data_IF_774278364382
#
_entry.id   IF_774278364382
#
_cell.length_a   1.000
_cell.length_b   1.000
_cell.length_c   1.000
_cell.angle_alpha   90.00
_cell.angle_beta   90.00
_cell.angle_gamma   90.00
#
_symmetry.space_group_name_H-M   'P 1'
#
loop_
_entity.id
_entity.type
_entity.pdbx_description
1 polymer ?
#
# COMPACT_ATOMS: atom_id res chain seq x y z
N UNK A 1 4.73 -17.67 4.19
CA UNK A 1 3.39 -17.01 5.04
C UNK A 1 3.85 -17.30 6.47
N UNK A 2 3.45 -18.64 6.49
CA UNK A 2 3.79 -19.29 7.57
C UNK A 2 4.69 -18.58 8.86
N UNK A 3 5.93 -18.34 8.24
CA UNK A 3 7.34 -17.76 8.74
C UNK A 3 6.93 -16.12 9.25
N UNK A 4 5.92 -15.80 8.24
CA UNK A 4 5.78 -14.29 8.76
C UNK A 4 4.36 -14.36 9.59
N UNK A 5 3.78 -14.82 9.78
CA UNK A 5 2.74 -14.97 10.70
C UNK A 5 3.50 -15.35 12.26
N UNK A 6 4.53 -16.22 12.43
CA UNK A 6 5.15 -16.47 13.39
C UNK A 6 5.60 -15.33 14.15
N UNK A 7 6.66 -14.43 12.79
CA UNK A 7 6.88 -13.24 13.49
C UNK A 7 5.84 -12.41 13.64
N UNK A 8 4.98 -12.15 13.40
CA UNK A 8 3.97 -10.96 13.83
C UNK A 8 3.44 -11.32 15.20
N UNK A 9 2.69 -12.72 15.12
CA UNK A 9 2.51 -13.18 16.76
C UNK A 9 3.54 -13.28 17.67
N UNK A 10 4.87 -13.33 17.30
CA UNK A 10 5.96 -13.39 18.45
C UNK A 10 6.34 -11.83 19.07
N UNK A 11 6.34 -10.53 17.65
CA UNK A 11 6.57 -9.69 18.05
C UNK A 11 5.73 -8.67 19.10
N UNK A 12 4.78 -9.33 19.61
CA UNK A 12 4.00 -8.27 20.54
C UNK A 12 4.66 -8.91 21.64
N UNK A 13 4.80 -9.55 22.04
CA UNK A 13 5.82 -10.71 23.50
C UNK A 13 7.34 -10.09 23.43
N UNK A 14 7.77 -9.96 22.26
CA UNK A 14 9.17 -9.43 22.31
C UNK A 14 9.20 -8.09 22.44
N UNK A 15 8.38 -7.07 22.16
CA UNK A 15 8.21 -5.88 22.26
C UNK A 15 8.36 -5.26 23.92
N UNK A 16 7.60 -6.84 24.78
CA UNK A 16 7.61 -6.21 25.68
C UNK A 16 8.88 -6.12 26.67
N UNK A 17 9.36 -7.21 26.16
CA UNK A 17 10.90 -7.58 26.81
C UNK A 17 12.37 -6.72 26.20
N UNK A 18 11.91 -5.70 24.83
CA UNK A 18 12.73 -4.95 24.36
C UNK A 18 12.33 -3.64 23.60
N UNK A 19 12.72 -2.47 24.53
CA UNK A 19 11.78 -1.22 24.02
C UNK A 19 12.05 -0.82 22.96
N UNK A 20 13.41 -1.29 22.09
CA UNK A 20 13.81 -0.36 20.62
C UNK A 20 12.63 -1.25 19.74
N UNK A 21 12.30 -2.79 20.02
CA UNK A 21 11.29 -3.22 18.90
C UNK A 21 9.76 -2.19 19.08
N UNK A 22 10.40 -1.85 19.80
CA UNK A 22 8.37 -1.21 19.66
C UNK A 22 8.57 0.39 18.40
N UNK A 23 10.14 0.82 18.93
CA UNK A 23 10.01 1.71 17.60
C UNK A 23 9.69 1.29 16.25
N UNK A 24 10.26 0.33 16.17
CA UNK A 24 10.38 -0.54 14.43
C UNK A 24 9.10 -1.61 13.88
N UNK A 25 8.47 -1.00 12.70
CA UNK A 25 7.28 -1.83 12.70
C UNK A 25 7.33 -3.36 12.41
N UNK A 26 6.56 -4.62 13.27
CA UNK A 26 6.90 -5.87 12.89
C UNK A 26 6.89 -6.02 11.07
N UNK A 27 6.12 -5.73 10.35
CA UNK A 27 5.85 -5.55 8.82
C UNK A 27 7.33 -5.46 8.35
N UNK A 28 8.16 -4.81 9.12
CA UNK A 28 9.24 -4.09 8.24
C UNK A 28 10.49 -5.92 7.80
N UNK A 29 9.97 -6.21 9.11
CA UNK A 29 10.83 -7.42 9.93
C UNK A 29 10.75 -8.61 9.37
N UNK A 30 9.14 -9.17 8.78
CA UNK A 30 8.65 -10.04 7.75
C UNK A 30 9.13 -9.92 6.37
N UNK A 31 9.16 -8.48 5.81
CA UNK A 31 9.43 -8.18 4.75
C UNK A 31 11.24 -8.42 4.22
N UNK A 32 11.82 -7.85 5.65
CA UNK A 32 13.20 -8.38 5.50
C UNK A 32 14.26 -9.79 5.52
N UNK A 33 12.89 -10.80 6.67
CA UNK A 33 13.23 -12.04 7.03
C UNK A 33 13.10 -12.31 5.43
N UNK A 34 11.96 -12.35 4.79
CA UNK A 34 11.24 -13.17 3.84
C UNK A 34 12.12 -12.68 2.56
N UNK A 35 12.96 -11.34 2.49
CA UNK A 35 13.80 -11.10 1.68
C UNK A 35 15.33 -12.06 1.47
N UNK A 36 15.55 -12.01 3.00
CA UNK A 36 17.04 -12.77 3.82
C UNK A 36 17.06 -14.55 3.31
N UNK A 37 15.68 -14.77 3.49
CA UNK A 37 15.04 -16.35 2.93
C UNK A 37 15.28 -16.15 1.84
N UNK A 38 14.47 -15.58 0.80
CA UNK A 38 14.88 -16.02 -0.66
C UNK A 38 16.21 -15.64 -1.16
N UNK A 39 16.56 -15.19 -0.46
CA UNK A 39 18.28 -14.76 -1.51
C UNK A 39 19.25 -15.89 -0.78
N UNK A 40 19.14 -16.82 0.55
CA UNK A 40 18.89 -17.85 1.21
C UNK A 40 19.72 -18.90 0.25
N UNK A 41 18.12 -19.05 -0.52
CA UNK A 41 17.58 -20.30 -0.69
C UNK A 41 18.01 -20.01 -2.35
N UNK A 42 18.64 -18.99 -3.03
CA UNK A 42 19.57 -18.96 -4.16
C UNK A 42 20.95 -19.96 -3.90
N UNK A 43 21.11 -19.60 -2.52
CA UNK A 43 22.58 -20.58 -2.39
C UNK A 43 22.11 -21.69 -2.11
N UNK A 44 21.66 -22.68 -1.01
CA UNK A 44 21.42 -23.68 -0.53
C UNK A 44 20.66 -24.42 -0.64
N UNK A 45 19.62 -24.22 -1.54
CA UNK A 45 18.25 -24.43 -2.23
C UNK A 45 17.48 -24.20 -3.46
N UNK A 46 18.43 -23.95 -4.47
CA UNK A 46 17.80 -22.96 -5.98
C UNK A 46 16.83 -23.38 -6.23
N UNK A 47 16.22 -24.69 -6.00
CA UNK A 47 14.71 -25.26 -6.48
C UNK A 47 13.57 -24.55 -5.35
N UNK A 48 13.65 -23.86 -4.51
CA UNK A 48 12.81 -23.01 -3.46
C UNK A 48 13.04 -21.54 -3.83
N UNK A 49 14.19 -21.37 -4.42
CA UNK A 49 14.18 -19.59 -4.51
C UNK A 49 13.08 -19.15 -5.72
N UNK A 50 12.45 -18.03 -5.05
CA UNK A 50 11.88 -18.01 -5.73
C UNK A 50 11.58 -16.70 -7.13
N UNK A 51 12.92 -16.17 -7.17
CA UNK A 51 13.49 -14.95 -7.70
C UNK A 51 13.69 -14.55 -9.30
N UNK A 52 13.14 -16.29 -9.69
CA UNK A 52 13.06 -16.53 -11.55
C UNK A 52 11.55 -16.33 -11.84
N UNK A 53 10.81 -16.56 -10.81
CA UNK A 53 9.13 -16.24 -10.88
C UNK A 53 8.72 -14.96 -10.62
N UNK A 54 8.38 -14.76 -11.82
CA UNK A 54 7.31 -12.86 -12.01
C UNK A 54 5.89 -12.99 -11.00
N UNK A 55 5.21 -13.93 -10.76
CA UNK A 55 4.21 -14.25 -10.52
C UNK A 55 4.31 -14.02 -8.87
N UNK A 56 5.72 -14.52 -8.26
CA UNK A 56 5.29 -14.26 -6.55
C UNK A 56 6.41 -13.22 -6.02
N UNK A 57 6.76 -12.55 -6.81
CA UNK A 57 7.57 -11.55 -6.22
C UNK A 57 7.11 -9.62 -6.73
N UNK A 58 7.10 -8.97 -6.32
CA UNK A 58 6.76 -7.60 -6.52
C UNK A 58 7.55 -7.31 -7.57
N UNK A 59 6.38 -6.81 -8.37
CA UNK A 59 7.52 -6.45 -10.23
C UNK A 59 6.66 -5.48 -10.65
N UNK A 60 7.65 -4.16 -9.99
CA UNK A 60 7.82 -2.54 -9.80
C UNK A 60 8.43 -2.29 -11.69
N UNK A 61 8.07 -1.46 -12.42
CA UNK A 61 8.91 -0.55 -13.45
C UNK A 61 10.08 -0.39 -12.95
N UNK A 62 11.05 -0.39 -13.97
CA UNK A 62 12.64 0.17 -13.72
C UNK A 62 12.74 1.19 -14.27
N UNK A 63 12.52 2.17 -13.95
CA UNK A 63 12.47 3.42 -14.86
C UNK A 63 14.47 4.17 -14.76
N UNK A 64 15.06 4.06 -16.20
CA UNK A 64 16.46 3.64 -16.67
C UNK A 64 16.86 5.92 -16.59
N UNK A 65 15.28 6.52 -16.63
CA UNK A 65 15.46 7.79 -16.93
C UNK A 65 13.91 8.55 -16.63
N UNK A 66 14.10 10.14 -16.05
CA UNK A 66 12.91 10.36 -16.51
C UNK A 66 11.81 10.86 -17.28
N UNK A 67 12.00 10.51 -18.30
CA UNK A 67 11.35 10.83 -19.63
C UNK A 67 10.80 9.47 -19.78
N UNK A 68 11.66 8.12 -19.13
CA UNK A 68 10.35 6.64 -19.35
C UNK A 68 9.75 6.68 -18.25
N UNK A 69 9.85 7.67 -16.99
CA UNK A 69 8.61 8.05 -16.21
C UNK A 69 7.37 8.39 -16.49
N UNK A 70 8.01 9.53 -17.11
CA UNK A 70 6.78 10.42 -17.99
C UNK A 70 6.03 9.71 -19.14
N UNK A 71 7.05 9.03 -19.90
CA UNK A 71 6.28 7.89 -20.98
C UNK A 71 5.80 6.64 -20.65
N UNK A 72 5.74 6.32 -19.35
CA UNK A 72 4.74 5.07 -18.44
C UNK A 72 3.47 5.56 -18.08
N UNK A 73 3.46 6.88 -18.11
CA UNK A 73 2.09 7.26 -17.81
C UNK A 73 1.11 7.13 -19.25
N UNK A 74 -0.19 6.54 -18.59
CA UNK A 74 -1.33 5.62 -19.54
C UNK A 74 -2.31 6.90 -19.55
N UNK A 75 -2.32 7.84 -20.94
CA UNK A 75 -3.32 8.45 -21.23
C UNK A 75 -4.70 7.82 -21.26
N UNK A 76 -6.01 8.44 -20.34
CA UNK A 76 -7.07 7.63 -20.70
C UNK A 76 -7.58 7.49 -22.36
N UNK A 77 -8.13 6.01 -22.80
CA UNK A 77 -8.35 6.14 -24.26
C UNK A 77 -10.10 7.03 -24.02
N UNK A 78 -9.78 8.26 -25.04
CA UNK A 78 -11.39 9.01 -25.21
C UNK A 78 -12.30 7.98 -26.06
N UNK A 79 -11.87 7.49 -26.62
CA UNK A 79 -12.60 6.89 -27.50
C UNK A 79 -13.46 5.74 -26.74
N UNK A 80 -13.43 5.39 -25.77
CA UNK A 80 -14.96 4.71 -25.27
C UNK A 80 -15.78 5.79 -24.29
N UNK A 81 -15.54 7.15 -24.41
CA UNK A 81 -16.15 7.99 -23.79
C UNK A 81 -17.95 7.87 -24.13
N UNK A 82 -18.69 7.42 -25.00
CA UNK A 82 -19.64 6.69 -25.75
C UNK A 82 -19.93 5.46 -25.47
N UNK A 83 -19.57 4.98 -24.66
CA UNK A 83 -19.46 3.42 -24.38
C UNK A 83 -20.68 3.43 -23.10
N UNK A 84 -21.78 2.80 -22.95
CA UNK A 84 -22.99 2.77 -21.93
C UNK A 84 -21.81 1.77 -20.65
N UNK A 85 -21.34 0.94 -21.43
CA UNK A 85 -20.40 -0.06 -20.11
C UNK A 85 -19.92 0.89 -19.12
N UNK A 86 -19.04 1.62 -19.89
CA UNK A 86 -17.77 2.45 -18.70
C UNK A 86 -18.57 3.36 -17.70
N UNK A 87 -19.70 3.87 -18.40
CA UNK A 87 -20.42 4.67 -16.86
C UNK A 87 -21.25 3.64 -16.05
N UNK A 88 -21.98 2.63 -16.72
CA UNK A 88 -22.28 1.69 -15.46
C UNK A 88 -20.91 1.10 -14.69
N UNK A 89 -20.18 1.14 -15.17
CA UNK A 89 -19.08 0.17 -14.09
C UNK A 89 -18.18 1.60 -13.50
N UNK A 90 -17.79 2.73 -13.90
CA UNK A 90 -17.59 3.96 -13.03
C UNK A 90 -18.80 4.18 -12.13
N UNK A 91 -20.19 3.89 -12.11
CA UNK A 91 -21.07 4.32 -11.20
C UNK A 91 -21.20 3.23 -9.91
N UNK A 92 -20.49 2.32 -10.73
CA UNK A 92 -20.50 0.53 -9.11
C UNK A 92 -19.22 1.30 -8.63
N UNK A 93 -18.36 0.99 -9.31
CA UNK A 93 -17.04 2.31 -8.56
C UNK A 93 -17.26 3.78 -7.63
N UNK A 94 -17.83 3.69 -7.93
CA UNK A 94 -18.26 5.29 -7.05
C UNK A 94 -18.97 5.30 -6.26
N UNK A 95 -19.59 3.87 -5.90
CA UNK A 95 -20.65 3.88 -5.05
C UNK A 95 -19.66 2.93 -4.38
N UNK A 96 -19.18 1.76 -4.31
CA UNK A 96 -18.29 0.62 -3.67
C UNK A 96 -17.20 1.92 -3.36
N UNK A 97 -16.25 2.57 -3.97
CA UNK A 97 -15.30 3.08 -3.24
C UNK A 97 -16.07 4.36 -2.18
N UNK A 98 -16.92 4.82 -2.41
CA UNK A 98 -17.45 5.91 -1.30
C UNK A 98 -17.79 4.96 -0.31
N UNK A 99 -18.58 4.11 -0.41
CA UNK A 99 -18.84 3.50 0.96
C UNK A 99 -17.57 2.51 1.66
N UNK A 100 -16.73 2.39 0.94
CA UNK A 100 -15.51 1.87 1.49
C UNK A 100 -14.97 3.22 2.57
N UNK A 101 -14.81 3.97 1.79
CA UNK A 101 -14.17 5.51 2.35
C UNK A 101 -14.79 5.59 3.41
N UNK A 102 -16.39 5.56 3.61
CA UNK A 102 -17.35 6.60 4.73
C UNK A 102 -16.70 5.18 5.78
N UNK A 103 -17.12 3.64 5.72
CA UNK A 103 -16.87 2.66 6.46
C UNK A 103 -15.49 2.99 7.12
N UNK A 104 -14.41 2.99 6.14
CA UNK A 104 -12.78 3.52 7.03
C UNK A 104 -12.89 4.66 7.75
N UNK A 105 -13.38 5.45 7.25
CA UNK A 105 -13.45 7.22 7.72
C UNK A 105 -14.04 7.41 9.03
N UNK A 106 -15.58 6.91 9.51
CA UNK A 106 -15.92 6.20 10.79
C UNK A 106 -15.28 5.19 11.68
N UNK A 107 -14.40 4.10 11.12
CA UNK A 107 -13.48 3.23 11.99
C UNK A 107 -11.90 4.10 12.72
N UNK A 108 -12.09 4.83 11.49
CA UNK A 108 -10.54 5.96 12.14
C UNK A 108 -11.18 6.93 13.27
N UNK A 109 -12.15 7.35 12.83
CA UNK A 109 -12.43 7.95 13.84
C UNK A 109 -13.25 7.96 15.30
N UNK A 110 -13.06 6.54 15.28
CA UNK A 110 -13.43 5.62 16.72
C UNK A 110 -11.95 5.32 17.59
N UNK A 111 -11.05 5.11 16.59
CA UNK A 111 -9.84 5.10 16.81
C UNK A 111 -9.06 6.48 17.65
N UNK A 112 -9.08 7.50 17.21
CA UNK A 112 -8.68 8.50 17.12
C UNK A 112 -8.59 8.95 18.75
N UNK A 113 -7.73 9.06 19.49
CA UNK A 113 -7.64 9.64 20.80
C UNK A 113 -8.00 10.89 21.09
N UNK A 114 -8.04 11.84 19.95
CA UNK A 114 -8.18 13.02 20.41
C UNK A 114 -10.05 12.82 19.77
N UNK A 115 -10.70 12.11 19.72
CA UNK A 115 -12.04 12.08 19.38
C UNK A 115 -12.40 13.14 18.23
N UNK A 116 -12.01 13.51 17.41
CA UNK A 116 -12.06 14.51 16.30
C UNK A 116 -12.99 13.72 15.61
N UNK A 117 -13.93 14.38 14.68
CA UNK A 117 -15.30 14.23 14.02
C UNK A 117 -14.86 14.21 12.05
N UNK A 118 -14.72 13.39 11.86
CA UNK A 118 -14.37 13.82 10.85
C UNK A 118 -15.94 14.21 9.66
N UNK A 119 -15.12 15.67 8.41
CA UNK A 119 -16.86 15.56 7.64
C UNK A 119 -16.89 14.40 6.61
N UNK A 120 -17.95 13.60 6.70
CA UNK A 120 -18.18 12.38 5.10
C UNK A 120 -17.75 13.52 3.79
N UNK A 121 -18.37 14.30 3.61
CA UNK A 121 -18.62 15.53 1.85
C UNK A 121 -17.01 15.41 2.28
N UNK A 122 -16.26 16.22 2.92
CA UNK A 122 -15.06 16.38 2.83
C UNK A 122 -14.32 15.42 2.34
N UNK A 123 -14.49 14.47 3.04
CA UNK A 123 -13.37 12.96 2.58
C UNK A 123 -13.98 12.81 0.74
N UNK A 124 -15.30 12.36 0.65
CA UNK A 124 -16.08 12.00 -0.37
C UNK A 124 -15.20 13.17 -1.76
N UNK A 125 -15.07 13.92 -1.34
CA UNK A 125 -15.00 15.35 -2.21
C UNK A 125 -13.49 14.83 -3.01
N UNK A 126 -13.12 15.26 -1.62
CA UNK A 126 -11.37 14.76 -1.47
C UNK A 126 -11.03 13.62 -2.74
N UNK A 127 -11.48 12.03 -1.94
CA UNK A 127 -11.69 10.91 -2.67
C UNK A 127 -12.02 11.08 -4.58
N UNK A 128 -12.92 11.94 -4.66
CA UNK A 128 -13.10 12.34 -6.02
C UNK A 128 -12.17 12.71 -6.77
N UNK A 129 -11.87 14.36 -6.72
CA UNK A 129 -10.56 14.62 -6.77
C UNK A 129 -9.34 13.79 -7.12
N UNK A 130 -9.37 13.24 -6.16
CA UNK A 130 -7.87 12.43 -5.65
C UNK A 130 -7.68 11.12 -7.11
N UNK A 131 -9.73 10.51 -7.35
CA UNK A 131 -9.66 9.65 -8.33
C UNK A 131 -9.77 9.99 -9.96
N UNK A 132 -10.30 11.43 -10.06
CA UNK A 132 -9.93 11.98 -11.55
C UNK A 132 -8.39 12.51 -11.93
N UNK A 133 -7.59 12.73 -10.82
CA UNK A 133 -6.04 12.66 -10.98
C UNK A 133 -5.82 11.40 -11.33
N UNK A 134 -6.34 10.84 -10.58
CA UNK A 134 -5.38 8.92 -10.96
C UNK A 134 -6.02 8.79 -11.65
N UNK A 135 -7.43 8.78 -12.61
CA UNK A 135 -7.72 8.21 -13.91
C UNK A 135 -7.11 9.16 -14.96
N UNK A 136 -6.60 10.20 -14.83
CA UNK A 136 -5.84 11.10 -15.75
C UNK A 136 -4.64 10.88 -16.20
N UNK A 137 -4.02 9.74 -14.93
CA UNK A 137 -2.75 9.60 -15.50
C UNK A 137 -2.24 8.39 -15.22
N UNK A 138 -3.80 7.93 -15.78
CA UNK A 138 -3.70 6.13 -15.86
C UNK A 138 -3.79 5.32 -15.00
N UNK A 139 -3.96 5.92 -13.50
CA UNK A 139 -4.10 5.08 -12.41
C UNK A 139 -5.01 4.31 -11.75
N UNK A 140 -5.40 3.59 -11.30
CA UNK A 140 -6.18 2.59 -10.78
C UNK A 140 -7.32 3.32 -9.86
N UNK A 141 -9.04 2.91 -9.62
CA UNK A 141 -9.45 3.75 -8.52
C UNK A 141 -8.97 3.79 -6.97
N UNK A 142 -9.08 4.85 -6.33
CA UNK A 142 -7.97 4.39 -5.40
C UNK A 142 -9.40 4.94 -4.14
N UNK A 143 -9.31 4.52 -2.62
CA UNK A 143 -10.14 4.63 -1.28
C UNK A 143 -9.33 4.81 -0.21
N UNK A 144 -10.11 5.17 0.70
CA UNK A 144 -9.43 4.89 2.47
C UNK A 144 -9.38 3.41 2.49
N UNK A 145 -8.21 3.47 3.12
CA UNK A 145 -7.91 2.16 3.82
C UNK A 145 -8.05 2.18 5.47
N UNK A 146 -8.59 1.55 6.08
CA UNK A 146 -8.69 1.19 7.65
C UNK A 146 -6.79 1.06 7.76
N UNK A 147 -6.25 -0.04 7.54
CA UNK A 147 -5.09 -0.33 8.32
C UNK A 147 -3.94 0.53 8.10
N UNK A 148 -3.99 1.44 6.73
CA UNK A 148 -3.08 2.88 6.82
C UNK A 148 -3.10 3.45 7.98
N UNK A 149 -4.76 3.58 8.05
CA UNK A 149 -5.17 4.85 8.96
C UNK A 149 -4.93 4.41 10.29
N UNK A 150 -4.89 3.36 10.95
CA UNK A 150 -5.04 2.47 12.14
C UNK A 150 -3.61 2.72 12.45
N UNK A 151 -2.54 2.56 11.73
CA UNK A 151 -1.23 1.98 11.72
C UNK A 151 -1.04 3.58 12.16
N UNK A 152 -1.26 4.54 11.26
CA UNK A 152 -1.03 5.86 11.52
C UNK A 152 -1.33 6.24 12.99
N UNK A 153 -2.74 6.45 13.37
CA UNK A 153 -3.69 6.80 14.36
C UNK A 153 -2.21 5.67 16.02
N UNK A 154 -2.42 4.48 15.65
CA UNK A 154 -1.50 3.77 16.82
C UNK A 154 0.73 4.32 17.04
N UNK A 155 1.04 4.61 15.44
CA UNK A 155 2.04 5.34 15.58
C UNK A 155 2.06 6.96 16.24
N UNK A 156 1.06 7.30 16.26
CA UNK A 156 1.28 8.57 17.05
C UNK A 156 0.93 9.78 16.29
N UNK A 157 0.14 9.63 14.71
CA UNK A 157 0.13 10.63 13.84
C UNK A 157 -1.22 11.32 14.73
N UNK A 158 -0.46 13.02 14.32
CA UNK A 158 -1.63 13.98 14.96
C UNK A 158 -2.24 14.90 13.35
N UNK A 159 -1.56 14.96 12.82
CA UNK A 159 -2.15 15.73 11.60
C UNK A 159 -1.89 14.93 10.26
N UNK A 160 -2.65 15.57 9.13
CA UNK A 160 -2.83 15.54 7.83
C UNK A 160 -1.59 15.44 7.18
N UNK A 161 -0.49 15.87 7.73
CA UNK A 161 0.84 16.21 6.88
C UNK A 161 1.46 14.89 7.02
N UNK A 162 1.13 14.00 7.83
CA UNK A 162 1.38 12.16 8.21
C UNK A 162 1.19 11.35 6.73
N UNK A 163 0.31 11.44 6.26
CA UNK A 163 -0.31 11.27 5.18
C UNK A 163 0.31 12.03 4.02
N UNK A 164 0.74 13.10 3.85
CA UNK A 164 1.02 13.41 2.89
C UNK A 164 2.66 13.34 2.77
N UNK A 165 3.58 13.05 3.43
CA UNK A 165 4.66 12.80 3.92
C UNK A 165 4.99 11.54 3.23
N UNK A 166 3.65 10.40 3.90
CA UNK A 166 3.65 9.08 3.27
C UNK A 166 3.57 8.91 2.22
N UNK A 167 2.73 9.57 1.43
CA UNK A 167 2.71 10.14 -0.50
C UNK A 167 4.07 9.93 -1.03
N UNK A 168 4.78 10.88 -0.56
CA UNK A 168 6.27 11.52 -0.75
C UNK A 168 6.89 10.76 -0.84
N UNK A 169 7.33 9.67 0.64
CA UNK A 169 7.92 8.64 0.50
C UNK A 169 7.68 7.58 -0.27
N UNK A 170 6.42 7.35 -0.19
CA UNK A 170 6.35 6.33 -1.17
C UNK A 170 6.42 6.19 -2.89
N UNK A 171 6.40 7.24 -3.47
CA UNK A 171 6.75 7.82 -4.50
C UNK A 171 8.13 7.74 -4.71
N UNK A 172 8.75 8.77 -3.48
CA UNK A 172 10.34 8.52 -3.80
C UNK A 172 11.24 6.73 -3.82
N UNK A 173 10.51 5.99 -3.01
CA UNK A 173 10.95 4.59 -2.99
C UNK A 173 10.41 4.01 -4.00
N UNK A 174 8.76 3.96 -4.73
CA UNK A 174 8.90 3.37 -5.84
C UNK A 174 10.05 3.96 -7.24
N UNK A 175 10.21 5.06 -7.26
CA UNK A 175 11.21 5.78 -8.08
C UNK A 175 12.99 5.39 -7.82
N UNK A 176 13.33 5.42 -6.59
CA UNK A 176 14.28 5.24 -6.25
C UNK A 176 15.32 4.07 -5.91
N UNK A 177 14.16 3.02 -5.72
CA UNK A 177 14.48 1.83 -5.04
C UNK A 177 13.76 0.29 -5.69
N UNK A 178 13.26 0.63 -7.30
CA UNK A 178 12.54 -0.75 -7.26
C UNK A 178 13.42 -1.74 -7.36
N UNK A 179 14.53 -2.00 -7.68
CA UNK A 179 14.98 -2.94 -7.51
C UNK A 179 15.32 -3.44 -6.18
N UNK A 180 15.19 -2.78 -5.10
CA UNK A 180 15.16 -3.92 -3.94
C UNK A 180 13.51 -3.82 -3.55
N UNK A 181 12.56 -3.06 -3.70
CA UNK A 181 11.55 -3.72 -3.70
C UNK A 181 10.91 -4.34 -4.74
N UNK A 182 11.61 -4.93 -5.75
CA UNK A 182 11.03 -6.34 -6.50
C UNK A 182 11.39 -7.86 -6.05
N UNK A 183 12.39 -7.35 -4.79
CA UNK A 183 12.76 -8.82 -4.45
C UNK A 183 11.99 -8.90 -3.01
N UNK A 184 10.94 -8.27 -2.88
CA UNK A 184 10.29 -8.82 -2.01
C UNK A 184 9.52 -9.69 -2.30
N UNK A 185 9.17 -11.07 -2.08
CA UNK A 185 8.08 -12.16 -1.90
C UNK A 185 6.62 -11.55 -1.77
N UNK A 186 5.81 -11.92 -2.60
CA UNK A 186 4.00 -11.76 -2.59
C UNK A 186 3.46 -12.07 -1.61
N UNK A 187 3.93 -13.52 -0.85
CA UNK A 187 4.00 -13.94 0.53
C UNK A 187 4.52 -13.50 1.72
N UNK A 188 4.96 -12.47 1.72
CA UNK A 188 5.55 -11.15 3.10
C UNK A 188 4.30 -10.11 3.15
N UNK A 189 3.92 -9.58 2.06
CA UNK A 189 2.91 -8.65 2.07
C UNK A 189 1.32 -9.30 2.42
N UNK A 190 1.22 -10.78 1.96
CA UNK A 190 0.14 -11.22 1.96
C UNK A 190 0.07 -11.90 3.71
N UNK A 191 1.23 -12.22 4.31
CA UNK A 191 1.13 -12.43 5.79
C UNK A 191 0.97 -11.23 6.78
N UNK A 192 1.28 -9.82 6.07
CA UNK A 192 1.58 -8.32 6.59
C UNK A 192 -0.07 -7.66 6.56
N UNK A 193 -0.76 -8.32 5.76
CA UNK A 193 -2.16 -8.25 5.55
C UNK A 193 -3.42 -8.89 6.14
N UNK A 194 -3.19 -10.04 6.82
CA UNK A 194 -4.08 -11.15 7.75
C UNK A 194 -3.92 -10.34 8.89
#
# INVERSE_FOLDING_TARGET
SGIGLIILFSWTKLGETFRFMNALPASLFVVLAGVAMNESFAIWAPDWYLGDSKDHMVNLPIFASTSEVWGGLVSPDWSFITNSKVYSIALTLAIVASLESLLSLEATDSLDPLKRISSPDKELLAQGVGNVASGLLGGIPITSVIVRSSTNVYSGGKSRMSGFFHGILLLAAVLALPLYLNKIPLACLASVLL
#
